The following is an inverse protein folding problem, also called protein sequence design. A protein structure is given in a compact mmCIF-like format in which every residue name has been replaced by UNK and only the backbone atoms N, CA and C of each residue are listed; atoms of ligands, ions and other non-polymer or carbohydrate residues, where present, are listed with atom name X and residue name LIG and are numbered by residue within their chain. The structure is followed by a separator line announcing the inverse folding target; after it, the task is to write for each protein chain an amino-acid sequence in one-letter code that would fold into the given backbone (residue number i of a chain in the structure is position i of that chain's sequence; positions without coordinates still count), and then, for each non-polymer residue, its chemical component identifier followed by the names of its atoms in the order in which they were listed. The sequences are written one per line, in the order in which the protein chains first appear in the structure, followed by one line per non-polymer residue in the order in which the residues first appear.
data_IF_791648610300
#
_entry.id   IF_791648610300
#
_cell.length_a   1.000
_cell.length_b   1.000
_cell.length_c   1.000
_cell.angle_alpha   90.00
_cell.angle_beta   90.00
_cell.angle_gamma   90.00
#
_symmetry.space_group_name_H-M   'P 1'
#
loop_
_entity.id
_entity.type
_entity.pdbx_description
1 polymer ?
#
# COMPACT_ATOMS: atom_id res chain seq x y z
N UNK A 1 44.67 -7.48 3.93
CA UNK A 1 44.77 -7.33 2.17
C UNK A 1 43.58 -7.16 1.83
N UNK A 2 43.40 -6.04 0.89
CA UNK A 2 42.08 -5.42 0.51
C UNK A 2 41.82 -6.33 -0.78
N UNK A 3 40.66 -7.04 -0.91
CA UNK A 3 40.23 -7.81 -1.93
C UNK A 3 39.95 -6.75 -3.21
N UNK A 4 40.80 -7.04 -4.48
CA UNK A 4 40.61 -6.71 -5.57
C UNK A 4 39.06 -6.36 -6.07
N UNK A 5 38.30 -5.52 -5.62
CA UNK A 5 37.07 -5.40 -6.68
C UNK A 5 37.27 -5.24 -7.85
N UNK A 6 36.34 -6.49 -8.43
CA UNK A 6 36.70 -6.54 -9.99
C UNK A 6 35.36 -5.70 -10.15
N UNK A 7 36.09 -4.41 -11.30
CA UNK A 7 35.16 -3.57 -11.74
C UNK A 7 34.60 -3.86 -12.93
N UNK A 8 33.38 -4.35 -12.11
CA UNK A 8 32.43 -5.43 -13.16
C UNK A 8 31.89 -4.03 -14.45
N UNK A 9 32.02 -4.55 -15.60
CA UNK A 9 32.10 -3.59 -16.80
C UNK A 9 30.62 -3.39 -17.64
N UNK A 10 29.48 -4.12 -16.65
CA UNK A 10 28.39 -3.96 -17.34
C UNK A 10 27.24 -2.97 -16.45
N UNK A 11 27.60 -1.48 -16.50
CA UNK A 11 26.44 -0.68 -16.69
C UNK A 11 25.86 -1.04 -17.96
N UNK A 12 24.08 -0.81 -17.61
CA UNK A 12 23.17 -0.63 -18.87
C UNK A 12 23.03 1.19 -18.81
N UNK A 13 22.72 2.01 -20.33
CA UNK A 13 22.20 2.69 -20.68
C UNK A 13 21.36 2.72 -21.55
N UNK A 14 20.37 3.82 -20.76
CA UNK A 14 18.82 3.75 -21.52
C UNK A 14 17.60 3.42 -21.15
N UNK A 15 16.63 3.11 -22.19
CA UNK A 15 15.32 2.84 -21.58
C UNK A 15 15.20 1.35 -21.86
N UNK A 16 14.81 0.74 -20.92
CA UNK A 16 14.42 -1.04 -20.77
C UNK A 16 13.73 -0.89 -19.87
N UNK A 17 12.61 -2.21 -20.07
CA UNK A 17 12.08 -2.93 -19.43
C UNK A 17 12.42 -4.34 -18.64
N UNK A 18 12.63 -4.44 -17.32
CA UNK A 18 12.98 -5.10 -16.60
C UNK A 18 11.68 -6.42 -16.17
N UNK A 19 12.13 -7.24 -16.18
CA UNK A 19 10.96 -8.46 -15.76
C UNK A 19 12.03 -9.44 -14.85
N UNK A 20 11.11 -9.82 -13.90
CA UNK A 20 11.31 -10.59 -12.70
C UNK A 20 11.53 -12.14 -13.69
N UNK A 21 12.71 -12.60 -12.85
CA UNK A 21 13.53 -13.77 -13.26
C UNK A 21 13.26 -15.05 -11.96
N UNK A 22 13.04 -14.08 -11.12
CA UNK A 22 13.18 -15.51 -9.85
C UNK A 22 12.36 -14.55 -8.79
N UNK A 23 11.75 -14.83 -7.90
CA UNK A 23 10.68 -14.18 -6.78
C UNK A 23 9.79 -13.47 -7.18
N UNK A 24 10.11 -11.95 -6.75
CA UNK A 24 8.47 -11.51 -7.81
C UNK A 24 8.58 -11.42 -9.24
N UNK A 25 7.75 -12.27 -9.80
CA UNK A 25 8.34 -11.93 -11.37
C UNK A 25 7.25 -11.50 -12.15
N UNK A 26 5.63 -10.67 -11.43
CA UNK A 26 4.85 -10.44 -12.18
C UNK A 26 5.04 -8.71 -11.99
N UNK A 27 6.02 -8.31 -11.50
CA UNK A 27 6.02 -6.86 -11.69
C UNK A 27 6.80 -6.26 -12.64
N UNK A 28 6.89 -6.11 -13.96
CA UNK A 28 7.70 -5.53 -14.71
C UNK A 28 8.14 -3.85 -14.39
N UNK A 29 9.16 -3.74 -14.37
CA UNK A 29 9.60 -2.23 -14.78
C UNK A 29 10.00 -1.38 -15.38
N UNK A 30 9.70 -0.18 -15.71
CA UNK A 30 10.60 0.32 -16.99
C UNK A 30 11.72 1.31 -16.11
N UNK A 31 12.76 1.51 -16.90
CA UNK A 31 13.72 2.29 -16.59
C UNK A 31 14.42 3.33 -17.93
N UNK A 32 14.64 4.42 -17.77
CA UNK A 32 15.30 4.88 -18.39
C UNK A 32 16.40 5.84 -17.62
N UNK A 33 18.00 5.42 -18.21
CA UNK A 33 18.93 6.07 -17.73
C UNK A 33 19.59 4.64 -17.33
N UNK A 34 21.03 5.21 -16.81
CA UNK A 34 22.17 3.78 -16.18
C UNK A 34 21.17 2.93 -15.50
N UNK A 35 21.40 1.74 -15.48
CA UNK A 35 20.90 0.81 -14.59
C UNK A 35 22.13 -0.47 -14.31
N UNK A 36 21.82 -1.22 -13.95
CA UNK A 36 22.48 -2.38 -12.80
C UNK A 36 20.89 -3.67 -12.59
N UNK A 37 21.38 -4.70 -13.90
CA UNK A 37 20.26 -5.68 -13.34
C UNK A 37 20.83 -6.83 -12.27
N UNK A 38 20.57 -7.31 -11.61
CA UNK A 38 20.81 -8.20 -10.71
C UNK A 38 20.61 -9.20 -10.89
N UNK A 39 21.11 -10.88 -11.10
CA UNK A 39 20.69 -12.45 -11.66
C UNK A 39 19.41 -12.56 -11.48
N UNK A 40 18.81 -11.41 -10.48
CA UNK A 40 17.25 -11.95 -10.70
C UNK A 40 16.11 -11.40 -10.81
N UNK A 41 16.54 -10.92 -12.32
CA UNK A 41 16.02 -9.92 -12.94
C UNK A 41 16.80 -10.45 -14.84
N UNK A 42 15.44 -10.02 -15.94
CA UNK A 42 15.66 -10.28 -16.71
C UNK A 42 15.81 -8.33 -17.37
N UNK A 43 16.75 -8.15 -18.50
CA UNK A 43 16.22 -6.43 -18.94
C UNK A 43 16.37 -6.68 -20.69
N UNK A 44 15.19 -5.97 -21.22
CA UNK A 44 15.33 -5.63 -22.88
C UNK A 44 16.08 -4.93 -22.80
N UNK A 45 16.52 -5.14 -24.46
CA UNK A 45 16.95 -4.26 -25.47
C UNK A 45 15.65 -4.20 -26.37
N UNK A 46 15.18 -2.65 -26.38
CA UNK A 46 14.17 -2.44 -27.12
C UNK A 46 14.50 -2.13 -28.53
N UNK A 47 14.02 -2.78 -29.44
CA UNK A 47 14.05 -3.08 -31.00
C UNK A 47 13.60 -1.26 -31.93
N UNK A 48 14.00 -0.72 -32.72
CA UNK A 48 13.82 0.10 -33.35
C UNK A 48 12.19 0.34 -34.12
N UNK A 49 12.00 -0.75 -34.05
CA UNK A 49 10.20 -0.46 -34.25
C UNK A 49 9.74 -0.59 -33.13
N UNK A 50 10.08 -0.11 -31.85
CA UNK A 50 9.41 -0.34 -30.65
C UNK A 50 9.46 0.60 -29.74
N UNK A 51 7.92 1.46 -29.36
CA UNK A 51 8.28 2.13 -28.27
C UNK A 51 8.36 2.13 -26.96
N UNK A 52 9.31 2.11 -26.33
CA UNK A 52 9.90 1.49 -24.76
C UNK A 52 8.47 1.36 -23.73
N UNK A 53 7.78 2.39 -23.69
CA UNK A 53 6.57 2.36 -22.67
C UNK A 53 5.60 1.85 -23.41
N UNK A 54 5.36 1.95 -24.94
CA UNK A 54 4.61 0.59 -24.85
C UNK A 54 4.85 -0.94 -24.87
N UNK A 55 5.83 -1.02 -24.91
CA UNK A 55 6.62 -2.54 -24.49
C UNK A 55 6.32 -2.62 -22.89
N UNK A 56 6.52 -1.59 -21.94
CA UNK A 56 6.10 -2.26 -20.71
C UNK A 56 5.05 -1.50 -20.21
N UNK A 57 3.72 -1.37 -20.88
CA UNK A 57 2.75 -1.41 -20.72
C UNK A 57 2.21 -2.56 -21.54
N UNK A 58 2.56 -3.02 -22.45
CA UNK A 58 2.45 -4.29 -22.55
C UNK A 58 2.76 -5.28 -22.12
N UNK A 59 4.20 -5.48 -21.57
CA UNK A 59 4.60 -6.74 -20.14
C UNK A 59 3.89 -6.30 -19.18
N UNK A 60 3.24 -5.48 -18.80
CA UNK A 60 2.07 -5.51 -17.41
C UNK A 60 0.76 -5.90 -17.85
N UNK A 61 0.58 -6.58 -18.78
CA UNK A 61 -1.04 -7.26 -19.41
C UNK A 61 -0.24 -9.40 -19.71
N UNK A 62 1.56 -9.50 -19.41
CA UNK A 62 1.88 -11.02 -19.40
C UNK A 62 0.90 -11.71 -18.46
N UNK A 63 0.54 -12.68 -18.59
CA UNK A 63 -0.14 -13.51 -17.34
C UNK A 63 0.80 -14.51 -17.28
N UNK A 64 1.81 -13.95 -16.48
CA UNK A 64 2.87 -14.22 -15.69
C UNK A 64 3.07 -15.76 -15.07
N UNK A 65 1.55 -15.77 -14.74
CA UNK A 65 1.54 -17.25 -13.96
C UNK A 65 1.82 -18.74 -14.64
N UNK A 66 1.14 -18.31 -16.10
CA UNK A 66 1.24 -19.70 -17.07
C UNK A 66 2.81 -19.74 -17.57
N UNK A 67 4.09 -18.78 -17.42
CA UNK A 67 5.37 -19.15 -17.53
C UNK A 67 6.16 -19.06 -16.18
N UNK A 68 5.30 -19.44 -14.86
CA UNK A 68 5.58 -19.67 -14.09
C UNK A 68 5.84 -21.15 -13.10
N UNK A 69 7.14 -21.60 -12.77
CA UNK A 69 7.40 -22.86 -11.72
C UNK A 69 6.66 -22.68 -10.68
N UNK A 70 5.76 -23.59 -10.56
CA UNK A 70 4.72 -23.75 -9.10
C UNK A 70 6.16 -24.63 -8.00
N UNK A 71 6.96 -23.66 -7.67
CA UNK A 71 7.83 -23.63 -6.70
C UNK A 71 7.75 -22.58 -5.30
N UNK A 72 8.28 -23.01 -4.31
CA UNK A 72 7.98 -22.01 -2.93
C UNK A 72 8.56 -20.37 -3.57
N UNK A 73 9.64 -20.43 -4.47
CA UNK A 73 10.30 -19.68 -5.14
C UNK A 73 9.67 -19.59 -6.36
N UNK A 74 8.79 -18.75 -7.43
CA UNK A 74 8.74 -18.38 -8.49
C UNK A 74 9.78 -18.18 -8.87
N UNK A 75 10.32 -18.98 -10.27
CA UNK A 75 10.87 -18.45 -11.22
C UNK A 75 10.33 -18.74 -13.01
N UNK A 76 11.33 -17.70 -13.45
CA UNK A 76 10.71 -18.15 -15.52
C UNK A 76 12.05 -18.54 -16.27
N UNK A 77 11.86 -18.90 -17.49
CA UNK A 77 12.54 -18.83 -18.06
C UNK A 77 12.43 -17.59 -19.40
N UNK A 78 13.55 -17.06 -19.50
CA UNK A 78 13.46 -16.01 -20.57
C UNK A 78 13.54 -16.22 -22.26
N UNK A 79 13.25 -18.22 -22.56
CA UNK A 79 12.81 -18.09 -23.61
C UNK A 79 11.57 -18.52 -23.53
N UNK A 80 10.76 -18.61 -22.84
CA UNK A 80 9.28 -18.66 -22.72
C UNK A 80 8.80 -17.24 -22.94
N UNK A 81 9.30 -16.30 -21.98
CA UNK A 81 8.89 -14.82 -22.03
C UNK A 81 9.00 -14.54 -23.57
N UNK A 82 10.08 -14.63 -24.09
CA UNK A 82 10.58 -14.00 -25.33
C UNK A 82 9.49 -14.50 -26.18
N UNK A 83 9.06 -15.70 -26.21
CA UNK A 83 8.08 -16.26 -27.11
C UNK A 83 6.80 -16.22 -26.99
N UNK A 84 6.46 -14.95 -25.88
CA UNK A 84 5.13 -14.32 -25.67
C UNK A 84 4.93 -13.58 -26.51
N UNK A 85 3.43 -13.78 -27.28
CA UNK A 85 2.78 -12.83 -28.10
C UNK A 85 2.12 -12.09 -27.75
N UNK A 86 2.86 -10.82 -28.21
CA UNK A 86 2.16 -9.59 -27.79
C UNK A 86 1.18 -8.85 -29.44
N UNK A 87 0.63 -7.88 -29.81
CA UNK A 87 -0.07 -7.10 -30.69
C UNK A 87 0.83 -5.79 -30.44
N UNK A 88 1.21 -5.33 -31.58
CA UNK A 88 1.72 -3.90 -31.65
C UNK A 88 1.28 -3.30 -33.00
N UNK A 89 0.57 -2.09 -32.77
CA UNK A 89 1.26 -1.36 -34.04
C UNK A 89 2.18 -0.79 -34.76
N UNK A 90 1.79 0.25 -35.27
CA UNK A 90 3.18 0.85 -36.22
C UNK A 90 3.40 2.10 -34.86
N UNK A 91 5.36 2.26 -34.96
CA UNK A 91 5.61 2.84 -33.69
C UNK A 91 4.76 4.24 -33.08
N UNK A 92 4.28 4.96 -34.08
CA UNK A 92 3.93 6.73 -33.86
C UNK A 92 2.30 6.38 -33.25
N UNK A 93 2.01 5.04 -33.86
CA UNK A 93 0.57 4.83 -32.81
C UNK A 93 0.79 4.58 -31.62
N UNK A 94 2.30 3.36 -31.54
CA UNK A 94 2.47 2.67 -29.91
C UNK A 94 3.03 3.80 -29.10
N UNK A 95 3.35 4.81 -29.32
CA UNK A 95 4.07 6.16 -28.63
C UNK A 95 2.91 6.78 -28.43
N UNK A 96 1.69 7.23 -29.50
CA UNK A 96 0.07 7.78 -28.91
C UNK A 96 -0.69 6.83 -27.78
N UNK A 97 -0.28 5.59 -28.13
CA UNK A 97 -0.95 5.03 -26.87
C UNK A 97 -0.47 5.00 -25.37
N UNK A 98 0.31 4.70 -25.22
CA UNK A 98 1.69 5.20 -24.20
C UNK A 98 1.39 6.20 -23.61
N UNK A 99 1.57 7.85 -24.55
CA UNK A 99 0.79 8.90 -23.84
C UNK A 99 -0.02 8.98 -23.19
N UNK A 100 -1.24 8.35 -23.93
CA UNK A 100 -2.37 8.21 -23.40
C UNK A 100 -2.70 7.87 -22.48
N UNK A 101 -1.94 6.48 -21.99
CA UNK A 101 -2.36 5.57 -20.96
C UNK A 101 -0.94 6.43 -19.23
N UNK A 102 0.21 7.56 -19.95
CA UNK A 102 0.74 7.78 -19.13
C UNK A 102 -0.05 9.03 -18.44
N UNK A 103 -0.75 9.71 -19.20
CA UNK A 103 -1.69 10.88 -18.67
C UNK A 103 -3.13 10.20 -17.88
N UNK A 104 -3.34 9.39 -18.17
CA UNK A 104 -4.75 8.89 -17.74
C UNK A 104 -4.24 8.66 -16.08
N UNK A 105 -3.10 7.11 -16.50
CA UNK A 105 -2.74 6.96 -14.92
C UNK A 105 -2.02 8.11 -14.01
N UNK A 106 -1.62 8.91 -14.18
CA UNK A 106 -0.94 10.12 -13.99
C UNK A 106 -2.08 10.64 -12.93
N UNK A 107 -3.14 11.01 -13.60
CA UNK A 107 -4.62 11.65 -13.35
C UNK A 107 -5.27 10.60 -12.18
N UNK A 108 -5.33 9.72 -12.55
CA UNK A 108 -5.86 8.50 -11.19
C UNK A 108 -5.09 8.51 -9.80
N UNK A 109 -3.18 8.48 -10.43
CA UNK A 109 -2.73 8.62 -9.33
C UNK A 109 -2.68 10.08 -8.12
N UNK A 110 -3.02 10.89 -9.25
CA UNK A 110 -3.01 11.69 -8.12
C UNK A 110 -4.54 11.99 -7.52
N UNK A 111 -5.60 11.79 -7.89
CA UNK A 111 -6.57 11.29 -7.44
C UNK A 111 -6.46 10.34 -6.26
N UNK A 112 -5.70 9.22 -6.65
CA UNK A 112 -5.60 8.32 -5.55
C UNK A 112 -4.96 9.29 -4.02
N UNK A 113 -4.04 10.26 -4.57
CA UNK A 113 -3.30 10.86 -3.31
C UNK A 113 -4.02 11.77 -3.06
N UNK A 114 -5.23 12.27 -3.41
CA UNK A 114 -5.96 13.67 -2.78
C UNK A 114 -6.78 13.05 -1.67
N UNK A 115 -7.43 12.14 -2.34
CA UNK A 115 -8.38 10.91 -1.53
C UNK A 115 -7.84 10.65 -0.22
N UNK A 116 -6.43 9.81 -0.75
CA UNK A 116 -6.11 9.49 0.73
C UNK A 116 -5.58 10.28 1.66
N UNK A 117 -5.54 11.95 1.49
CA UNK A 117 -5.07 12.71 2.03
C UNK A 117 -6.39 13.26 2.30
N UNK A 118 -7.41 13.43 1.94
CA UNK A 118 -9.24 13.90 2.63
C UNK A 118 -9.45 12.50 3.62
N UNK A 119 -9.43 11.38 3.30
CA UNK A 119 -9.50 10.60 4.09
C UNK A 119 -8.74 10.83 5.62
N UNK A 120 -7.33 10.87 5.72
CA UNK A 120 -6.53 10.93 6.33
C UNK A 120 -7.27 12.90 7.53
N UNK A 121 -7.65 13.68 7.00
CA UNK A 121 -7.87 15.03 7.14
C UNK A 121 -9.25 14.58 7.88
N UNK A 122 -10.59 13.91 7.56
CA UNK A 122 -11.96 13.39 8.04
C UNK A 122 -11.38 12.40 9.29
N UNK A 123 -10.30 11.60 9.58
CA UNK A 123 -9.79 11.05 10.80
C UNK A 123 -9.59 12.18 11.81
N UNK A 124 -8.83 13.08 11.78
CA UNK A 124 -8.00 14.17 12.35
C UNK A 124 -9.52 14.93 12.96
N UNK A 125 -10.19 15.42 11.51
CA UNK A 125 -11.43 16.22 12.33
C UNK A 125 -12.38 15.46 12.91
N UNK A 126 -12.50 14.03 12.62
CA UNK A 126 -13.64 12.84 13.81
C UNK A 126 -13.02 13.05 15.29
N UNK A 127 -11.18 12.71 15.08
CA UNK A 127 -10.74 12.80 16.57
C UNK A 127 -11.14 14.24 17.03
N UNK A 128 -10.64 15.02 16.66
CA UNK A 128 -11.26 16.56 17.04
C UNK A 128 -12.35 17.11 17.46
N UNK A 129 -13.90 16.54 16.69
CA UNK A 129 -15.03 16.33 17.33
C UNK A 129 -15.73 15.53 18.39
N UNK A 130 -15.08 14.29 18.94
CA UNK A 130 -14.87 13.55 19.55
C UNK A 130 -14.75 14.30 20.97
N UNK A 131 -12.79 14.72 20.67
CA UNK A 131 -12.19 15.88 22.08
C UNK A 131 -12.89 16.46 22.47
N UNK A 132 -13.15 17.37 21.42
CA UNK A 132 -14.00 18.99 21.60
C UNK A 132 -15.57 18.54 22.27
N UNK A 133 -16.23 17.64 22.05
CA UNK A 133 -17.41 17.57 22.55
C UNK A 133 -17.25 16.68 23.98
N UNK A 134 -16.18 15.85 24.36
CA UNK A 134 -16.16 14.90 25.48
C UNK A 134 -15.88 15.59 26.38
N UNK A 135 -15.12 16.98 26.18
CA UNK A 135 -14.12 17.83 26.92
C UNK A 135 -14.78 19.44 27.19
N UNK A 136 -15.41 20.58 26.23
CA UNK A 136 -15.83 21.22 25.97
C UNK A 136 -17.35 21.39 25.96
N UNK A 137 -18.03 20.13 25.96
CA UNK A 137 -19.50 19.97 25.21
C UNK A 137 -20.09 20.64 23.94
N UNK A 138 -20.84 20.68 23.82
CA UNK A 138 -21.50 20.69 22.74
C UNK A 138 -22.15 22.14 22.36
N UNK A 139 -22.26 22.63 23.16
CA UNK A 139 -22.72 24.77 23.26
C UNK A 139 -21.65 25.44 23.68
N UNK A 140 -21.30 26.15 22.73
CA UNK A 140 -20.07 27.33 22.49
C UNK A 140 -20.30 28.27 23.14
N UNK A 141 -22.19 28.32 24.28
CA UNK A 141 -21.88 29.88 24.42
C UNK A 141 -22.01 29.39 26.29
N UNK A 142 -21.24 28.10 26.91
CA UNK A 142 -21.36 27.67 27.81
C UNK A 142 -20.48 28.33 28.45
N UNK A 143 -20.46 29.00 29.78
CA UNK A 143 -19.39 29.18 30.49
C UNK A 143 -18.02 28.58 30.66
N UNK A 144 -16.85 28.64 30.72
CA UNK A 144 -15.84 27.99 30.84
C UNK A 144 -15.29 28.41 32.26
N UNK A 145 -14.12 27.31 32.71
CA UNK A 145 -13.10 27.07 33.24
C UNK A 145 -12.07 26.27 33.36
N UNK A 146 -10.80 26.72 34.39
CA UNK A 146 -9.95 25.69 33.68
C UNK A 146 -10.29 24.33 34.62
N UNK A 147 -9.78 23.50 33.86
CA UNK A 147 -9.93 22.07 34.93
C UNK A 147 -8.89 22.06 35.62
N UNK A 148 -7.87 22.77 35.46
CA UNK A 148 -6.70 22.04 36.32
C UNK A 148 -6.09 20.82 35.67
N UNK A 149 -6.03 20.25 34.22
CA UNK A 149 -5.46 19.51 33.92
C UNK A 149 -5.00 19.54 32.55
N UNK A 150 -3.33 19.84 32.46
CA UNK A 150 -2.63 20.55 31.45
C UNK A 150 -3.47 19.76 29.84
N UNK A 151 -3.65 18.66 29.76
CA UNK A 151 -3.95 18.19 28.46
C UNK A 151 -5.57 18.13 28.55
N UNK A 152 -6.49 18.84 29.36
CA UNK A 152 -7.83 18.31 29.17
C UNK A 152 -7.73 20.17 28.92
N UNK A 153 -7.30 21.04 29.14
CA UNK A 153 -7.29 22.53 28.95
C UNK A 153 -8.65 23.30 30.30
N UNK A 154 -9.21 23.96 29.20
CA UNK A 154 -10.88 24.52 29.58
C UNK A 154 -11.76 23.04 29.35
N UNK A 155 -12.86 23.49 30.82
CA UNK A 155 -14.03 22.71 30.42
C UNK A 155 -15.49 23.12 30.80
N UNK A 156 -16.45 22.95 30.59
CA UNK A 156 -17.91 24.22 31.24
C UNK A 156 -17.68 23.78 32.52
N UNK A 157 -18.39 25.23 33.33
CA UNK A 157 -18.09 25.42 34.22
C UNK A 157 -18.73 24.42 35.65
N UNK A 158 -19.93 24.37 35.10
CA UNK A 158 -20.77 23.10 35.25
C UNK A 158 -20.37 21.60 35.43
N UNK A 159 -19.47 21.19 34.83
CA UNK A 159 -18.72 19.82 34.68
C UNK A 159 -17.98 20.01 35.62
N UNK A 160 -17.25 18.26 36.17
CA UNK A 160 -16.77 18.05 37.43
C UNK A 160 -15.81 17.30 37.40
N UNK A 161 -14.65 17.19 37.20
CA UNK A 161 -13.53 16.15 37.06
C UNK A 161 -13.47 15.52 37.91
N UNK A 162 -13.66 13.84 37.68
CA UNK A 162 -13.50 12.79 38.57
C UNK A 162 -12.98 11.62 38.18
N UNK A 163 -12.15 10.69 38.73
CA UNK A 163 -11.07 9.59 38.63
C UNK A 163 -12.09 8.78 38.00
N UNK A 164 -11.70 7.90 36.57
CA UNK A 164 -12.64 7.44 35.58
C UNK A 164 -13.14 6.15 36.45
N UNK A 165 -12.64 5.58 37.62
CA UNK A 165 -12.79 4.82 38.35
C UNK A 165 -14.35 5.05 39.02
N UNK A 166 -14.79 6.22 38.96
CA UNK A 166 -16.06 7.04 39.40
C UNK A 166 -17.00 6.63 38.06
N UNK A 167 -17.00 6.94 37.31
CA UNK A 167 -17.88 6.43 35.93
C UNK A 167 -17.85 4.82 35.85
N UNK A 168 -16.75 4.18 35.75
CA UNK A 168 -16.50 2.91 34.93
C UNK A 168 -15.62 2.14 35.86
N UNK A 169 -16.15 0.63 36.19
CA UNK A 169 -14.91 -0.57 36.44
C UNK A 169 -13.99 -0.96 35.58
N UNK A 170 -12.84 -1.27 35.36
CA UNK A 170 -11.72 -1.70 34.46
C UNK A 170 -11.60 -3.21 35.35
N UNK A 171 -12.32 -3.96 34.08
CA UNK A 171 -12.29 -5.53 34.10
C UNK A 171 -11.48 -6.23 33.41
N UNK A 172 -10.57 -7.51 34.16
CA UNK A 172 -9.59 -8.11 32.80
C UNK A 172 -10.42 -8.92 31.74
N UNK A 173 -10.20 -9.34 30.37
CA UNK A 173 -10.83 -9.98 29.88
C UNK A 173 -10.32 -11.38 30.32
N UNK A 174 -10.84 -12.67 29.79
CA UNK A 174 -10.63 -14.08 29.74
C UNK A 174 -9.95 -15.11 28.82
N UNK A 175 -9.33 -16.01 28.55
CA UNK A 175 -8.92 -17.00 27.78
C UNK A 175 -10.30 -17.07 26.97
N UNK A 176 -10.50 -17.26 25.84
CA UNK A 176 -11.64 -17.45 25.08
C UNK A 176 -11.58 -19.05 23.71
N UNK A 177 -10.38 -19.05 24.36
CA UNK A 177 -10.17 -20.92 23.59
C UNK A 177 -11.24 -21.91 23.78
N UNK A 178 -11.92 -21.91 24.78
CA UNK A 178 -12.52 -23.26 25.80
C UNK A 178 -14.20 -22.65 25.04
N UNK A 179 -14.39 -21.51 24.40
CA UNK A 179 -15.74 -20.82 23.90
C UNK A 179 -15.62 -20.84 22.38
N UNK A 180 -14.41 -20.73 22.01
CA UNK A 180 -14.21 -20.32 20.33
C UNK A 180 -15.04 -21.19 19.71
N UNK A 181 -15.81 -20.60 19.20
CA UNK A 181 -16.80 -21.78 17.88
C UNK A 181 -16.80 -20.80 16.80
N UNK A 182 -16.42 -21.42 15.30
CA UNK A 182 -16.17 -20.49 14.21
C UNK A 182 -17.72 -20.38 13.91
N UNK A 183 -18.75 -20.56 14.43
CA UNK A 183 -20.40 -20.58 13.82
C UNK A 183 -21.11 -20.19 15.08
N UNK A 184 -20.35 -19.33 16.23
CA UNK A 184 -20.60 -18.40 17.17
C UNK A 184 -21.64 -17.64 17.03
N UNK A 185 -22.44 -17.05 18.04
CA UNK A 185 -23.11 -15.68 18.10
C UNK A 185 -22.66 -14.67 18.18
N UNK A 186 -22.01 -14.56 19.39
CA UNK A 186 -21.01 -13.41 20.27
C UNK A 186 -19.19 -13.44 19.33
N UNK A 187 -19.19 -12.20 19.29
CA UNK A 187 -17.78 -12.06 18.49
C UNK A 187 -16.58 -11.98 19.76
N UNK A 188 -15.29 -12.27 19.42
CA UNK A 188 -14.17 -12.06 20.05
C UNK A 188 -13.48 -11.57 19.77
N UNK A 189 -13.69 -10.39 20.87
CA UNK A 189 -12.89 -9.04 20.90
C UNK A 189 -11.58 -9.11 21.11
N UNK A 190 -10.03 -8.83 20.90
CA UNK A 190 -8.55 -8.53 20.82
C UNK A 190 -8.47 -7.43 20.97
N UNK A 191 -7.60 -6.56 21.19
CA UNK A 191 -6.87 -5.24 20.77
C UNK A 191 -7.18 -4.70 19.29
N UNK A 192 -7.01 -5.68 18.39
CA UNK A 192 -7.02 -5.46 16.88
C UNK A 192 -8.28 -5.40 16.47
N UNK A 193 -9.47 -5.67 17.28
CA UNK A 193 -10.93 -5.89 16.80
C UNK A 193 -11.23 -7.21 16.96
N UNK A 194 -12.67 -6.90 16.63
CA UNK A 194 -12.73 -9.06 16.41
C UNK A 194 -11.74 -9.68 15.65
N UNK A 195 -11.97 -11.20 16.02
CA UNK A 195 -10.94 -12.24 15.47
C UNK A 195 -11.49 -13.52 15.48
N UNK A 196 -11.93 -13.78 15.80
CA UNK A 196 -12.95 -14.93 16.65
C UNK A 196 -14.12 -14.84 16.55
N UNK A 197 -15.24 -16.42 17.03
CA UNK A 197 -16.33 -16.02 17.53
C UNK A 197 -16.48 -17.08 18.71
N UNK A 198 -17.28 -16.80 19.47
CA UNK A 198 -17.36 -17.86 20.77
C UNK A 198 -18.89 -18.38 20.87
N UNK A 199 -19.76 -19.54 20.94
CA UNK A 199 -20.87 -19.99 21.11
C UNK A 199 -21.73 -19.10 22.29
N UNK A 200 -20.63 -19.29 23.64
CA UNK A 200 -20.89 -18.58 25.07
C UNK A 200 -20.30 -17.45 25.42
#
# INVERSE_FOLDING_TARGET
RFGHTKQVSMLFDGESVLLGRKGTIDKPLYINGPFWAVDTMFYTKIADNAFPKFVYYSALTIPFGLYSTNTALPSMAGEDLSSHVIVAPEVEEQKAIAVGVDRETARIDALITKKTRFIELLKEKRQALITHAVTKGLDPNVKMKDSGVEWIGEVPEHWKKMPFKRVASICNGRDYKEVEDANGAYPVIGSGGEFARASD
#
